data_IF_549928249867
#
_entry.id   IF_549928249867
#
_cell.length_a   1.000
_cell.length_b   1.000
_cell.length_c   1.000
_cell.angle_alpha   90.00
_cell.angle_beta   90.00
_cell.angle_gamma   90.00
#
_symmetry.space_group_name_H-M   'P 1'
#
loop_
_entity.id
_entity.type
_entity.pdbx_description
1 polymer ?
#
# COMPACT_ATOMS: atom_id res chain seq x y z
N UNK A 1 9.01 8.21 -28.54
CA UNK A 1 8.92 7.54 -27.15
C UNK A 1 7.63 7.03 -26.72
N UNK A 2 6.96 6.56 -26.85
CA UNK A 2 5.29 6.16 -26.39
C UNK A 2 5.09 5.89 -24.89
N UNK A 3 4.47 6.94 -24.22
CA UNK A 3 3.86 6.90 -23.20
C UNK A 3 3.51 5.43 -22.17
N UNK A 4 4.75 4.70 -21.74
CA UNK A 4 4.35 3.72 -21.14
C UNK A 4 3.41 4.30 -20.02
N UNK A 5 1.82 3.98 -19.83
CA UNK A 5 0.53 4.46 -19.46
C UNK A 5 0.82 3.32 -18.52
N UNK A 6 1.31 4.18 -16.96
CA UNK A 6 1.03 3.40 -16.15
C UNK A 6 0.05 3.11 -15.86
N UNK A 7 -1.03 2.23 -15.68
CA UNK A 7 -2.03 2.34 -15.26
C UNK A 7 -2.55 0.71 -14.79
N UNK A 8 -1.77 0.70 -13.87
CA UNK A 8 -1.95 -0.08 -12.68
C UNK A 8 -1.95 0.36 -11.62
N UNK A 9 -2.65 0.27 -10.45
CA UNK A 9 -3.05 0.34 -8.99
C UNK A 9 -2.84 -0.57 -8.10
N UNK A 10 -2.06 -0.31 -7.58
CA UNK A 10 -1.42 -1.34 -6.34
C UNK A 10 -2.19 -0.53 -5.00
N UNK A 11 -3.38 -1.50 -4.41
CA UNK A 11 -3.83 -1.19 -3.06
C UNK A 11 -2.75 -2.26 -1.99
N UNK A 12 -2.58 -1.08 -0.70
CA UNK A 12 -1.24 -1.47 0.16
C UNK A 12 -2.48 -1.40 1.36
N UNK A 13 -3.10 -2.98 2.14
CA UNK A 13 -3.81 -2.92 3.04
C UNK A 13 -3.43 -3.49 3.85
N UNK A 14 -3.35 -3.20 5.66
CA UNK A 14 -3.17 -3.46 6.58
C UNK A 14 -3.56 -5.17 6.60
N UNK A 15 -2.82 -6.03 6.62
CA UNK A 15 -3.75 -7.33 7.22
C UNK A 15 -4.79 -7.60 8.63
N UNK A 16 -5.28 -6.57 9.04
CA UNK A 16 -6.06 -6.46 10.18
C UNK A 16 -7.73 -5.83 9.36
N UNK A 17 -7.19 -5.66 8.20
CA UNK A 17 -8.45 -5.36 7.25
C UNK A 17 -8.26 -6.32 6.23
N UNK A 18 -7.95 -7.57 5.98
CA UNK A 18 -7.86 -8.36 5.40
C UNK A 18 -9.70 -8.94 4.86
N UNK A 19 -10.53 -8.53 5.87
CA UNK A 19 -11.92 -8.44 5.09
C UNK A 19 -12.20 -7.93 4.22
N UNK A 20 -11.32 -7.02 3.72
CA UNK A 20 -11.62 -6.04 2.54
C UNK A 20 -10.81 -6.77 1.20
N UNK A 21 -10.38 -7.85 1.40
CA UNK A 21 -9.70 -9.00 0.60
C UNK A 21 -11.17 -9.64 -0.55
N UNK A 22 -12.26 -9.63 0.20
CA UNK A 22 -13.09 -10.04 -0.41
C UNK A 22 -13.80 -9.33 -1.99
N UNK A 23 -12.77 -7.79 -1.83
CA UNK A 23 -13.01 -7.10 -3.27
C UNK A 23 -11.87 -7.01 -4.23
N UNK A 24 -12.25 -8.54 -5.12
CA UNK A 24 -11.83 -9.22 -5.92
C UNK A 24 -11.16 -7.25 -6.84
N UNK A 25 -10.01 -7.09 -6.80
CA UNK A 25 -9.45 -5.97 -7.84
C UNK A 25 -9.87 -6.46 -9.39
N UNK A 26 -10.20 -5.27 -9.72
CA UNK A 26 -10.28 -5.31 -11.10
C UNK A 26 -9.05 -5.81 -11.91
N UNK A 27 -9.08 -6.06 -13.23
CA UNK A 27 -7.81 -6.45 -14.04
C UNK A 27 -6.49 -5.68 -13.73
N UNK A 28 -6.93 -4.04 -13.42
CA UNK A 28 -5.49 -3.09 -13.18
C UNK A 28 -5.33 -3.18 -12.11
N UNK A 29 -6.12 -3.84 -10.89
CA UNK A 29 -5.79 -3.66 -9.30
C UNK A 29 -4.88 -4.51 -8.77
N UNK A 30 -4.26 -4.11 -8.27
CA UNK A 30 -3.53 -5.85 -7.48
C UNK A 30 -3.47 -5.00 -5.85
N UNK A 31 -3.73 -6.07 -5.12
CA UNK A 31 -3.73 -5.75 -3.59
C UNK A 31 -2.80 -6.75 -2.52
N UNK A 32 -1.94 -5.59 -2.33
CA UNK A 32 -1.14 -6.22 -1.19
C UNK A 32 -1.03 -5.80 0.42
N UNK A 33 -1.29 -7.27 1.05
CA UNK A 33 -1.54 -7.22 2.41
C UNK A 33 -0.66 -7.03 3.23
N UNK A 34 -0.12 -6.21 4.08
CA UNK A 34 0.75 -5.99 5.23
C UNK A 34 0.60 -6.15 6.65
N UNK A 35 1.36 -6.87 7.59
CA UNK A 35 1.35 -6.91 9.31
C UNK A 35 2.04 -5.71 9.67
N UNK A 36 3.22 -5.39 9.12
CA UNK A 36 3.87 -4.77 9.40
C UNK A 36 4.90 -3.30 8.20
N UNK A 37 4.75 -2.14 8.83
CA UNK A 37 5.66 -0.97 7.41
C UNK A 37 6.81 -1.86 6.67
N UNK A 38 7.28 -2.74 7.58
CA UNK A 38 8.61 -3.55 7.08
C UNK A 38 8.08 -4.22 6.16
N UNK A 39 7.30 -4.85 6.40
CA UNK A 39 7.03 -5.75 5.46
C UNK A 39 6.73 -5.18 3.69
N UNK A 40 6.44 -4.01 3.73
CA UNK A 40 5.95 -3.51 2.29
C UNK A 40 7.42 -3.21 1.92
N UNK A 41 8.31 -3.23 2.16
CA UNK A 41 10.01 -2.66 1.97
C UNK A 41 10.58 -4.20 2.02
N UNK A 42 10.37 -5.00 2.41
CA UNK A 42 11.33 -6.68 2.52
C UNK A 42 10.74 -7.13 1.27
N UNK A 43 12.08 -7.09 -0.11
CA UNK A 43 12.17 -7.55 -1.38
C UNK A 43 11.02 -8.42 -2.74
N UNK A 44 9.83 -7.07 -2.60
CA UNK A 44 8.71 -7.31 -3.27
C UNK A 44 9.58 -6.62 -4.61
N UNK A 45 10.24 -7.37 -5.24
CA UNK A 45 10.07 -5.97 -7.09
C UNK A 45 8.95 -6.12 -7.54
N UNK A 46 8.31 -7.02 -6.95
CA UNK A 46 7.05 -6.84 -7.21
C UNK A 46 5.55 -5.70 -6.77
N UNK A 47 6.03 -4.72 -6.28
CA UNK A 47 5.28 -3.78 -5.42
C UNK A 47 6.30 -2.47 -6.00
N UNK A 48 7.41 -2.29 -6.58
CA UNK A 48 8.11 -1.18 -6.98
C UNK A 48 8.38 -1.54 -8.77
N UNK A 49 7.16 -1.78 -9.09
CA UNK A 49 7.59 -1.94 -10.97
C UNK A 49 6.85 -0.81 -11.74
N UNK A 50 7.72 -0.61 -12.91
CA UNK A 50 7.45 0.65 -13.34
C UNK A 50 6.08 0.44 -14.21
N UNK A 51 5.48 -0.07 -14.02
CA UNK A 51 3.87 -0.16 -14.27
C UNK A 51 2.79 0.45 -13.58
N UNK A 52 3.03 0.86 -12.38
CA UNK A 52 2.66 1.50 -11.20
C UNK A 52 1.71 2.94 -11.50
N UNK A 53 0.34 3.36 -11.95
CA UNK A 53 0.43 5.11 -11.76
C UNK A 53 0.06 5.43 -10.78
N UNK A 54 -0.54 4.28 -9.66
CA UNK A 54 -0.81 4.57 -8.38
C UNK A 54 -0.94 3.53 -7.42
N UNK A 55 -0.30 3.94 -5.81
CA UNK A 55 -0.24 3.19 -4.81
C UNK A 55 -1.36 3.84 -4.00
N UNK A 56 -2.39 2.89 -3.65
CA UNK A 56 -3.28 3.20 -2.36
C UNK A 56 -2.93 3.08 -1.36
N UNK A 57 -2.14 3.54 -0.44
CA UNK A 57 -1.67 3.40 1.16
C UNK A 57 -2.91 3.13 2.06
N UNK A 58 -3.23 2.30 2.47
CA UNK A 58 -4.30 2.36 3.91
C UNK A 58 -3.05 2.09 4.74
N UNK A 59 -3.38 3.03 5.90
CA UNK A 59 -2.67 3.16 7.27
C UNK A 59 -3.27 2.41 7.95
N UNK A 60 -2.91 1.54 9.28
CA UNK A 60 -3.63 1.13 10.12
C UNK A 60 -3.64 1.37 10.91
N UNK A 61 -5.39 0.76 11.78
CA UNK A 61 -6.09 1.40 12.83
C UNK A 61 -5.35 2.82 13.88
N UNK A 62 -4.09 1.83 14.30
CA UNK A 62 -3.37 2.59 15.61
C UNK A 62 -1.80 2.64 15.37
N UNK A 63 -1.67 4.03 15.79
CA UNK A 63 0.34 4.13 15.63
C UNK A 63 0.72 2.90 15.65
N UNK A 64 2.06 3.15 14.75
CA UNK A 64 2.87 1.92 14.90
C UNK A 64 3.56 2.27 16.67
N UNK A 65 4.09 1.48 17.77
CA UNK A 65 4.89 1.28 18.85
C UNK A 65 6.34 2.16 18.54
N UNK A 66 6.73 1.25 17.45
CA UNK A 66 7.59 2.03 17.28
C UNK A 66 8.47 3.03 16.07
N UNK A 67 8.47 4.12 16.14
CA UNK A 67 8.98 5.53 15.38
C UNK A 67 10.33 5.17 14.62
N UNK A 68 10.64 4.01 14.22
CA UNK A 68 11.49 3.25 13.18
C UNK A 68 10.87 2.46 12.33
N UNK A 69 9.58 1.94 12.61
CA UNK A 69 8.48 1.30 11.54
C UNK A 69 8.29 2.55 11.14
N UNK A 70 7.89 3.64 10.96
CA UNK A 70 7.51 4.74 9.69
C UNK A 70 8.71 4.73 8.54
N UNK A 71 9.86 4.62 9.14
CA UNK A 71 11.17 4.72 8.24
C UNK A 71 10.93 3.48 7.35
N UNK A 72 10.58 2.47 7.17
CA UNK A 72 10.27 1.43 6.30
C UNK A 72 8.96 1.64 5.19
N UNK A 73 8.09 2.70 5.92
CA UNK A 73 7.02 3.35 4.85
C UNK A 73 7.39 4.33 4.05
N UNK A 74 8.05 5.36 4.84
CA UNK A 74 8.81 6.69 4.02
C UNK A 74 9.72 5.74 3.18
N UNK A 75 10.49 4.75 2.89
CA UNK A 75 11.42 4.39 2.56
C UNK A 75 10.57 3.50 0.92
N UNK A 76 9.71 2.95 1.56
CA UNK A 76 8.71 2.77 0.40
C UNK A 76 7.67 3.92 -0.54
N UNK A 77 7.77 4.93 -0.14
CA UNK A 77 7.29 5.96 -0.28
C UNK A 77 8.03 6.59 -1.46
N UNK A 78 8.96 6.99 -0.78
CA UNK A 78 10.33 7.64 -1.80
C UNK A 78 10.44 6.59 -3.02
N UNK A 79 10.61 5.52 -2.89
CA UNK A 79 11.12 4.68 -4.54
C UNK A 79 9.50 4.48 -5.25
N UNK A 80 8.60 4.20 -4.11
CA UNK A 80 7.24 4.54 -5.55
C UNK A 80 7.23 6.12 -6.03
N UNK A 81 7.56 6.89 -5.48
CA UNK A 81 7.84 8.30 -6.49
C UNK A 81 8.76 8.60 -7.36
N UNK A 82 10.10 8.28 -6.65
CA UNK A 82 10.92 7.86 -7.57
C UNK A 82 10.92 7.32 -9.22
N UNK A 83 9.81 6.20 -9.26
CA UNK A 83 9.47 5.67 -10.49
C UNK A 83 8.29 6.49 -10.69
N UNK A 84 8.12 7.70 -10.25
CA UNK A 84 6.71 8.48 -10.80
C UNK A 84 5.38 8.02 -10.76
N UNK A 85 4.93 6.78 -9.34
CA UNK A 85 3.74 6.68 -9.17
C UNK A 85 3.14 7.60 -8.34
N UNK A 86 2.00 8.12 -8.09
CA UNK A 86 1.13 8.65 -7.54
C UNK A 86 0.61 7.76 -6.34
N UNK A 87 1.24 8.01 -5.08
CA UNK A 87 1.02 7.66 -3.78
C UNK A 87 -0.16 8.40 -2.63
N UNK A 88 -1.12 7.86 -3.27
CA UNK A 88 -2.39 8.20 -1.90
C UNK A 88 -2.41 7.40 -0.85
N UNK A 89 -2.31 7.94 0.10
CA UNK A 89 -2.46 7.87 1.71
C UNK A 89 -3.59 8.22 2.06
N UNK A 90 -4.46 6.64 2.43
CA UNK A 90 -5.52 6.67 2.91
C UNK A 90 -5.67 6.23 4.80
N UNK A 91 -6.13 7.37 5.24
CA UNK A 91 -6.68 7.11 7.37
C UNK A 91 -7.10 5.76 7.18
N UNK A 92 -6.61 4.74 7.95
CA UNK A 92 -6.83 3.57 8.41
C UNK A 92 -8.52 4.19 8.78
N UNK A 93 -9.09 2.67 8.98
CA UNK A 93 -10.66 3.19 10.42
C UNK A 93 -10.04 3.17 11.76
N UNK A 94 -10.61 4.50 12.12
CA UNK A 94 -10.49 5.00 13.76
C UNK A 94 -10.93 4.35 14.61
N UNK A 95 -11.57 3.45 14.43
CA UNK A 95 -12.39 2.50 15.70
C UNK A 95 -11.98 0.96 15.92
N UNK A 96 -11.82 1.09 17.32
CA UNK A 96 -10.90 -0.34 17.82
C UNK A 96 -11.62 -1.08 17.67
N UNK A 97 -12.99 -1.40 17.18
CA UNK A 97 -13.79 -2.69 16.72
C UNK A 97 -13.56 -3.18 15.41
N UNK A 98 -12.56 -4.03 15.03
CA UNK A 98 -11.87 -4.35 13.93
C UNK A 98 -13.29 -5.05 13.19
N UNK A 99 -14.34 -5.40 13.97
CA UNK A 99 -15.44 -6.64 13.50
C UNK A 99 -16.25 -5.72 12.51
N UNK A 100 -16.15 -3.85 12.76
CA UNK A 100 -17.65 -3.08 12.56
C UNK A 100 -16.74 -3.09 11.00
N UNK A 101 -16.06 -3.70 10.13
CA UNK A 101 -15.76 -3.43 9.00
C UNK A 101 -15.50 -4.62 8.25
#
# INVERSE_FOLDING_TARGET
>A
MLNRVHNRILIVVPIVLKRMACMSGGSRARVFFYDKFSAIKTKLDRLFTDDLGAVVLNLPPEEPHKVTAWLALMSAIDLWTDCGTTVNLVNGPRTPNVVSW
#
